data_IF_890085687845
#
_entry.id   IF_890085687845
#
_cell.length_a   1.000
_cell.length_b   1.000
_cell.length_c   1.000
_cell.angle_alpha   90.00
_cell.angle_beta   90.00
_cell.angle_gamma   90.00
#
_symmetry.space_group_name_H-M   'P 1'
#
loop_
_entity.id
_entity.type
_entity.pdbx_description
1 polymer ?
#
# COMPACT_ATOMS: atom_id res chain seq x y z
N UNK A 1 0.62 16.27 26.32
CA UNK A 1 0.04 17.11 25.94
C UNK A 1 -0.62 16.73 24.74
N UNK A 2 -2.03 16.50 24.73
CA UNK A 2 -2.80 16.10 23.94
C UNK A 2 -2.37 16.17 21.75
N UNK A 3 -2.08 15.31 21.18
CA UNK A 3 -1.85 15.70 19.82
C UNK A 3 -2.57 16.29 19.46
N UNK A 4 -2.56 17.53 18.28
CA UNK A 4 -3.23 17.86 17.45
C UNK A 4 -3.66 16.97 16.31
N UNK A 5 -4.72 17.29 15.89
CA UNK A 5 -4.70 16.46 14.30
C UNK A 5 -4.62 17.41 13.24
N UNK A 6 -4.02 16.10 12.16
CA UNK A 6 -3.67 16.44 10.98
C UNK A 6 -2.17 16.88 11.00
N UNK A 7 -1.39 16.35 12.38
CA UNK A 7 0.13 16.64 12.70
C UNK A 7 0.48 15.40 12.83
N UNK A 8 1.65 15.47 12.19
CA UNK A 8 2.91 14.40 12.28
C UNK A 8 3.88 14.78 13.01
N UNK A 9 4.25 13.44 14.09
CA UNK A 9 5.17 13.85 15.30
C UNK A 9 6.52 13.02 14.81
N UNK A 10 7.01 13.18 14.32
CA UNK A 10 8.55 12.82 14.09
C UNK A 10 8.92 11.80 15.38
N UNK A 11 9.82 11.03 15.96
CA UNK A 11 10.56 10.87 16.70
C UNK A 11 11.54 11.07 16.73
N UNK A 12 12.29 11.81 17.57
CA UNK A 12 13.75 12.76 17.45
C UNK A 12 14.90 12.21 17.33
N UNK A 13 14.97 10.68 17.46
CA UNK A 13 15.85 9.90 16.77
C UNK A 13 15.80 8.81 15.76
N UNK A 14 14.57 9.36 15.09
CA UNK A 14 14.65 8.76 13.58
C UNK A 14 15.74 8.70 13.04
N UNK A 15 16.26 9.59 13.08
CA UNK A 15 17.38 10.16 11.53
C UNK A 15 18.61 9.23 11.84
N UNK A 16 19.08 8.54 13.15
CA UNK A 16 19.96 7.57 13.15
C UNK A 16 19.96 6.02 12.99
N UNK A 17 18.59 6.28 12.42
CA UNK A 17 18.04 4.61 11.61
C UNK A 17 18.67 4.45 10.37
N UNK A 18 18.58 5.71 9.77
CA UNK A 18 18.17 5.90 8.11
C UNK A 18 19.30 5.17 7.31
N UNK A 19 20.28 6.03 7.61
CA UNK A 19 22.08 5.03 7.17
C UNK A 19 21.77 3.63 7.58
N UNK A 20 21.42 3.33 8.61
CA UNK A 20 21.53 1.93 9.47
C UNK A 20 20.80 0.63 8.63
N UNK A 21 19.18 1.62 7.97
CA UNK A 21 18.34 0.87 7.26
C UNK A 21 18.43 0.62 5.96
N UNK A 22 19.25 1.28 5.28
CA UNK A 22 20.16 1.83 4.41
C UNK A 22 20.64 0.15 3.77
N UNK A 23 21.69 0.40 4.34
CA UNK A 23 23.24 -0.78 5.25
C UNK A 23 22.22 -2.34 4.99
N UNK A 24 21.34 -2.10 5.88
CA UNK A 24 20.24 -3.62 6.08
C UNK A 24 19.73 -4.14 4.93
N UNK A 25 18.93 -3.05 4.14
CA UNK A 25 18.14 -3.39 3.25
C UNK A 25 19.30 -3.90 1.90
N UNK A 26 20.20 -3.14 1.53
CA UNK A 26 21.25 -3.51 0.50
C UNK A 26 21.90 -4.77 0.68
N UNK A 27 22.17 -5.23 2.08
CA UNK A 27 22.96 -6.47 2.57
C UNK A 27 21.80 -7.60 2.40
N UNK A 28 20.95 -7.21 2.60
CA UNK A 28 19.71 -8.64 2.41
C UNK A 28 19.29 -8.85 0.89
N UNK A 29 19.52 -7.74 0.25
CA UNK A 29 19.06 -7.70 -1.38
C UNK A 29 20.47 -8.70 -1.33
N UNK A 30 21.45 -7.82 -1.23
CA UNK A 30 23.05 -9.35 -2.06
C UNK A 30 22.60 -10.46 -1.34
N UNK A 31 22.32 -10.58 -0.26
CA UNK A 31 22.36 -12.20 0.32
C UNK A 31 21.07 -12.65 -0.61
N UNK A 32 19.77 -12.47 -0.89
CA UNK A 32 18.88 -12.52 -1.71
C UNK A 32 19.17 -13.02 -3.06
N UNK A 33 19.76 -12.04 -3.50
CA UNK A 33 19.62 -12.01 -5.31
C UNK A 33 21.40 -12.07 -5.64
N UNK A 34 22.64 -11.87 -4.67
CA UNK A 34 24.12 -11.90 -5.51
C UNK A 34 24.24 -13.30 -6.80
N UNK A 35 23.69 -14.05 -6.17
CA UNK A 35 23.88 -15.24 -7.11
C UNK A 35 22.84 -15.23 -8.34
N UNK A 36 21.78 -14.24 -8.55
CA UNK A 36 20.72 -14.34 -9.38
C UNK A 36 20.75 -13.61 -10.84
N UNK A 37 20.29 -13.56 -11.87
CA UNK A 37 20.59 -13.04 -12.96
C UNK A 37 19.55 -11.78 -12.98
N UNK A 38 18.56 -11.56 -11.91
CA UNK A 38 17.76 -10.60 -11.75
C UNK A 38 17.20 -10.61 -10.44
N UNK A 39 17.72 -9.25 -9.75
CA UNK A 39 16.82 -9.11 -8.63
C UNK A 39 15.62 -8.65 -8.50
N UNK A 40 14.33 -9.15 -7.69
CA UNK A 40 13.34 -8.97 -7.21
C UNK A 40 13.09 -7.91 -6.20
N UNK A 41 11.86 -7.56 -5.92
CA UNK A 41 11.41 -6.51 -4.87
C UNK A 41 12.36 -7.08 -3.36
N UNK A 42 12.54 -6.16 -2.95
CA UNK A 42 12.99 -6.07 -0.95
C UNK A 42 11.95 -6.89 -0.45
N UNK A 43 10.42 -6.36 -1.25
CA UNK A 43 9.44 -7.02 -0.27
C UNK A 43 8.13 -6.93 -1.63
N UNK A 44 6.94 -7.96 -1.28
CA UNK A 44 6.14 -7.80 -2.47
C UNK A 44 7.05 -8.65 -3.88
N UNK A 45 7.61 -9.38 -3.45
CA UNK A 45 8.85 -10.04 -4.49
C UNK A 45 7.68 -11.20 -5.46
N UNK A 46 6.64 -11.92 -4.93
CA UNK A 46 6.01 -12.41 -5.80
C UNK A 46 5.17 -11.71 -6.37
N UNK A 47 4.76 -11.00 -8.05
CA UNK A 47 4.07 -10.79 -8.93
C UNK A 47 2.83 -11.71 -9.40
N UNK A 48 1.56 -11.51 -9.21
CA UNK A 48 0.78 -12.36 -9.58
C UNK A 48 0.53 -11.65 -11.21
N UNK A 49 -0.01 -10.22 -11.48
CA UNK A 49 0.10 -9.73 -12.52
C UNK A 49 0.31 -8.12 -12.43
N UNK A 50 0.54 -7.86 -14.09
CA UNK A 50 0.65 -6.18 -14.24
C UNK A 50 -0.59 -6.07 -15.32
N UNK A 51 -1.96 -5.26 -15.07
CA UNK A 51 -2.60 -5.12 -16.15
C UNK A 51 -3.45 -3.89 -15.85
N UNK A 52 -3.95 -3.34 -17.16
CA UNK A 52 -4.50 -1.81 -17.50
C UNK A 52 -6.02 -1.61 -16.43
N UNK A 53 -5.95 -0.35 -16.00
CA UNK A 53 -7.54 -0.29 -15.74
C UNK A 53 -7.54 1.18 -15.81
N UNK A 54 -8.41 1.75 -15.04
CA UNK A 54 -9.33 3.23 -15.40
C UNK A 54 -9.13 3.50 -14.05
N UNK A 55 -8.60 4.67 -13.41
CA UNK A 55 -9.42 5.20 -12.22
C UNK A 55 -10.34 6.63 -12.39
N UNK A 56 -11.59 6.67 -12.59
CA UNK A 56 -12.29 7.73 -12.54
C UNK A 56 -12.90 8.84 -11.27
N UNK A 57 -12.24 10.03 -10.96
CA UNK A 57 -12.26 10.55 -10.15
C UNK A 57 -14.36 11.63 -10.40
N UNK A 58 -15.02 10.88 -9.38
CA UNK A 58 -15.97 11.60 -9.62
C UNK A 58 -16.12 13.45 -9.15
N UNK A 59 -17.36 13.99 -9.85
CA UNK A 59 -17.88 15.64 -9.42
C UNK A 59 -18.53 14.86 -8.21
N UNK A 60 -17.88 14.29 -7.04
CA UNK A 60 -18.38 14.63 -5.85
C UNK A 60 -18.82 16.14 -4.61
N UNK A 61 -19.89 16.10 -4.06
CA UNK A 61 -20.19 17.20 -3.12
C UNK A 61 -19.17 17.32 -1.72
N UNK A 62 -18.61 17.83 -2.09
CA UNK A 62 -17.38 17.99 -1.17
C UNK A 62 -17.75 18.68 -0.02
N UNK A 63 -19.33 19.62 -0.23
CA UNK A 63 -19.50 20.50 1.35
C UNK A 63 -20.73 19.49 1.83
N UNK A 64 -21.29 18.25 0.85
CA UNK A 64 -21.79 17.13 1.72
C UNK A 64 -20.76 16.41 2.79
N UNK A 65 -19.31 16.02 2.45
CA UNK A 65 -18.54 15.40 2.92
C UNK A 65 -18.18 16.05 4.03
N UNK A 66 -18.39 17.86 3.77
CA UNK A 66 -17.48 18.42 5.51
C UNK A 66 -18.38 18.88 6.18
N UNK A 67 -19.90 18.97 6.11
CA UNK A 67 -20.90 18.70 6.74
C UNK A 67 -21.10 17.23 7.62
N UNK A 68 -20.97 16.44 6.89
CA UNK A 68 -20.94 15.20 7.87
C UNK A 68 -19.85 14.99 8.43
N UNK A 69 -18.34 15.36 8.46
CA UNK A 69 -16.98 15.14 8.92
C UNK A 69 -17.39 16.45 10.41
N UNK A 70 -18.09 17.59 10.12
CA UNK A 70 -18.38 18.56 11.23
C UNK A 70 -18.98 17.63 12.46
N UNK A 71 -19.92 17.00 12.26
CA UNK A 71 -20.74 16.67 13.03
C UNK A 71 -19.99 15.20 14.20
N UNK A 72 -18.93 15.16 13.41
CA UNK A 72 -18.07 13.65 13.82
C UNK A 72 -16.42 14.49 14.78
N UNK A 73 -16.43 15.83 13.94
CA UNK A 73 -15.34 16.47 14.72
C UNK A 73 -15.31 16.76 15.70
N UNK A 74 -14.73 16.98 16.98
CA UNK A 74 -15.41 17.67 18.40
C UNK A 74 -14.17 18.78 18.27
N UNK A 75 -13.52 18.87 17.66
CA UNK A 75 -12.78 20.54 17.42
C UNK A 75 -12.87 21.64 16.49
N UNK A 76 -13.00 22.34 16.95
CA UNK A 76 -13.56 24.11 16.04
C UNK A 76 -13.45 23.21 14.54
N UNK A 77 -14.97 23.58 14.04
CA UNK A 77 -15.21 23.11 12.61
C UNK A 77 -14.50 24.36 11.42
N UNK A 78 -13.60 25.38 11.56
CA UNK A 78 -12.86 26.16 11.27
C UNK A 78 -12.00 25.76 10.50
N UNK A 79 -10.97 24.56 11.21
CA UNK A 79 -9.72 24.30 10.29
C UNK A 79 -10.42 23.22 8.81
N UNK A 80 -11.08 22.52 9.07
CA UNK A 80 -11.69 21.65 7.49
C UNK A 80 -12.92 22.37 7.19
N UNK A 81 -13.19 23.44 7.59
CA UNK A 81 -13.56 23.96 6.39
C UNK A 81 -13.46 24.88 5.49
N UNK A 82 -11.85 25.18 5.77
CA UNK A 82 -11.06 26.04 4.98
C UNK A 82 -10.53 24.91 3.85
N UNK A 83 -10.37 24.32 4.00
CA UNK A 83 -9.91 22.85 3.48
C UNK A 83 -10.19 22.45 1.75
N UNK A 84 -9.49 23.03 0.83
CA UNK A 84 -10.10 22.67 -0.42
C UNK A 84 -10.48 20.58 -0.51
N UNK A 85 -11.29 20.33 -0.91
CA UNK A 85 -11.26 19.03 -1.03
C UNK A 85 -11.14 18.24 -2.11
N UNK A 86 -11.21 19.23 -3.13
CA UNK A 86 -11.14 18.91 -4.35
C UNK A 86 -9.99 19.49 -5.13
N UNK A 87 -8.89 18.43 -4.93
CA UNK A 87 -7.35 18.86 -4.96
C UNK A 87 -6.46 17.71 -5.91
N UNK A 88 -5.36 18.44 -6.44
CA UNK A 88 -4.52 17.18 -7.40
C UNK A 88 -5.46 16.02 -7.83
N UNK A 89 -5.13 15.09 -7.51
CA UNK A 89 -6.19 13.94 -8.57
C UNK A 89 -7.53 14.31 -8.20
N UNK A 90 -7.55 14.98 -7.31
CA UNK A 90 -9.47 15.11 -6.36
C UNK A 90 -9.92 16.20 -7.58
N UNK A 91 -8.95 17.15 -8.03
CA UNK A 91 -9.17 18.35 -8.60
C UNK A 91 -11.08 18.71 -9.82
N UNK A 92 -10.87 17.18 -10.78
CA UNK A 92 -12.17 17.47 -10.97
C UNK A 92 -12.58 16.48 -11.40
N UNK A 93 -13.52 16.21 -12.07
CA UNK A 93 -14.04 14.82 -12.58
C UNK A 93 -12.67 14.54 -13.87
N UNK A 94 -12.10 13.25 -13.82
CA UNK A 94 -11.30 12.66 -14.65
C UNK A 94 -11.36 11.44 -14.71
N UNK A 95 -10.88 10.82 -15.83
CA UNK A 95 -10.49 9.29 -15.80
C UNK A 95 -8.88 9.18 -16.38
N UNK A 96 -8.42 8.73 -15.40
CA UNK A 96 -6.87 8.41 -15.77
C UNK A 96 -7.22 7.15 -16.04
N UNK A 97 -5.99 6.66 -17.25
CA UNK A 97 -5.29 5.26 -17.39
C UNK A 97 -3.99 5.31 -16.05
N UNK A 98 -4.25 3.57 -15.57
CA UNK A 98 -3.49 3.30 -14.37
C UNK A 98 -3.14 1.88 -15.07
N UNK A 99 -1.78 1.72 -14.50
CA UNK A 99 -0.93 -0.25 -14.02
C UNK A 99 -1.05 -0.52 -12.65
N UNK A 100 -1.69 -1.35 -12.53
CA UNK A 100 -1.93 -2.06 -11.84
C UNK A 100 -1.13 -3.12 -11.35
N UNK A 101 -0.33 -3.07 -10.26
CA UNK A 101 0.27 -4.42 -9.74
C UNK A 101 -0.12 -5.60 -8.93
N UNK A 102 -0.16 -6.89 -8.58
CA UNK A 102 -0.89 -7.36 -7.99
C UNK A 102 0.14 -8.77 -7.26
N UNK A 103 0.21 -8.35 -5.79
CA UNK A 103 1.50 -9.16 -5.69
C UNK A 103 1.17 -9.46 -4.03
N UNK A 104 2.26 -10.63 -3.52
CA UNK A 104 2.33 -11.10 -2.13
C UNK A 104 3.24 -10.28 -1.91
N UNK A 105 2.65 -9.98 -0.12
CA UNK A 105 3.70 -9.46 0.67
C UNK A 105 5.30 -9.56 1.18
N UNK A 106 5.80 -10.90 1.35
CA UNK A 106 6.70 -11.34 1.84
C UNK A 106 8.17 -11.05 0.70
N UNK A 107 9.17 -10.93 1.14
CA UNK A 107 10.37 -10.95 0.50
C UNK A 107 10.91 -12.32 -0.46
N UNK A 108 10.29 -13.54 -0.14
CA UNK A 108 10.90 -14.63 -0.68
C UNK A 108 9.28 -14.51 -1.81
N UNK A 109 9.47 -15.31 -2.32
CA UNK A 109 8.09 -16.24 -3.21
C UNK A 109 8.00 -17.37 -3.33
N UNK A 110 6.87 -17.52 -1.86
CA UNK A 110 5.86 -18.69 -1.50
C UNK A 110 4.69 -19.37 -1.90
N UNK A 111 4.15 -20.07 -1.73
CA UNK A 111 3.03 -20.32 -2.02
C UNK A 111 2.05 -19.25 -1.43
N UNK A 112 0.85 -19.32 -2.64
CA UNK A 112 -0.20 -18.69 -2.77
C UNK A 112 -1.01 -18.90 -1.16
N UNK A 113 -0.76 -19.99 -0.83
CA UNK A 113 -2.01 -20.07 0.16
C UNK A 113 -0.97 -19.80 2.07
N UNK A 114 0.24 -19.44 1.70
CA UNK A 114 0.45 -19.00 2.79
C UNK A 114 0.26 -17.70 3.54
N UNK A 115 0.09 -17.66 4.61
CA UNK A 115 -0.02 -16.26 5.33
C UNK A 115 0.69 -15.39 4.92
N UNK A 116 0.02 -14.42 4.30
CA UNK A 116 0.55 -13.11 4.03
C UNK A 116 -0.40 -11.61 3.76
N UNK A 117 0.09 -10.89 3.38
CA UNK A 117 -0.78 -9.40 2.94
C UNK A 117 -1.00 -9.36 1.17
N UNK A 118 -1.90 -9.08 1.00
CA UNK A 118 -2.06 -9.11 -0.32
C UNK A 118 -2.18 -7.58 -0.92
N UNK A 119 -1.01 -7.85 -1.97
CA UNK A 119 -1.18 -5.69 -2.67
C UNK A 119 -1.34 -5.48 -4.03
N UNK A 120 -2.04 -4.13 -4.06
CA UNK A 120 -2.69 -3.81 -5.23
C UNK A 120 -1.86 -2.18 -5.26
N UNK A 121 -1.00 -2.20 -6.05
CA UNK A 121 -0.44 -1.21 -6.31
C UNK A 121 -0.79 -0.57 -7.77
N UNK A 122 -1.20 0.81 -7.69
CA UNK A 122 -1.68 1.48 -8.97
C UNK A 122 -0.36 2.46 -9.35
N UNK A 123 0.01 2.48 -10.42
CA UNK A 123 0.37 3.85 -11.06
C UNK A 123 -0.82 4.78 -12.11
N UNK A 124 -1.20 5.60 -11.49
CA UNK A 124 -1.59 6.41 -12.14
C UNK A 124 -1.22 7.47 -13.22
N UNK A 125 -1.07 7.45 -14.78
CA UNK A 125 -1.06 7.85 -15.30
C UNK A 125 -1.53 9.14 -15.84
N UNK A 126 -0.92 10.25 -16.51
CA UNK A 126 -1.40 11.42 -16.78
C UNK A 126 -1.82 12.42 -15.79
N UNK A 127 -1.08 12.53 -14.72
CA UNK A 127 -1.14 13.18 -13.83
C UNK A 127 -0.41 14.25 -13.70
N UNK A 128 -1.15 15.84 -13.60
CA UNK A 128 -0.45 17.26 -13.75
C UNK A 128 -0.68 17.70 -12.19
N UNK A 129 0.17 18.65 -12.09
CA UNK A 129 0.43 19.53 -10.76
C UNK A 129 1.97 19.28 -10.21
N UNK A 130 1.65 19.96 -9.08
CA UNK A 130 2.61 20.28 -8.33
C UNK A 130 3.64 18.90 -7.94
N UNK A 131 4.53 18.60 -7.72
CA UNK A 131 4.93 17.48 -7.86
C UNK A 131 5.90 17.58 -6.37
N UNK A 132 6.24 16.14 -6.26
CA UNK A 132 6.86 16.13 -4.31
C UNK A 132 8.38 16.07 -4.90
N UNK A 133 9.46 16.98 -4.13
CA UNK A 133 10.47 16.92 -4.51
C UNK A 133 11.36 15.53 -4.86
N UNK A 134 10.62 14.47 -4.26
CA UNK A 134 11.35 13.50 -4.05
C UNK A 134 10.56 12.28 -5.51
N UNK A 135 9.66 12.82 -5.93
CA UNK A 135 9.11 12.35 -7.02
C UNK A 135 10.31 12.08 -8.22
N UNK A 136 9.98 10.63 -8.62
CA UNK A 136 11.31 9.96 -9.58
C UNK A 136 10.45 10.15 -11.03
N UNK A 137 9.44 11.18 -11.54
CA UNK A 137 8.36 10.40 -12.54
C UNK A 137 7.25 12.13 -12.49
N UNK A 138 7.26 12.62 -14.02
CA UNK A 138 6.83 14.06 -13.70
C UNK A 138 5.50 13.52 -13.87
N UNK A 139 4.66 12.58 -14.68
CA UNK A 139 3.32 12.85 -14.90
C UNK A 139 2.38 11.10 -14.19
N UNK A 140 3.40 10.83 -13.26
CA UNK A 140 2.75 10.06 -12.74
C UNK A 140 2.25 10.15 -11.06
N UNK A 141 1.40 9.14 -10.91
CA UNK A 141 1.43 9.01 -9.09
C UNK A 141 0.84 7.70 -8.78
N UNK A 142 1.89 7.06 -7.57
CA UNK A 142 1.69 6.14 -7.20
C UNK A 142 0.74 5.46 -5.60
N UNK A 143 -0.47 5.19 -5.90
CA UNK A 143 -1.04 4.38 -5.19
C UNK A 143 -0.64 2.94 -4.38
N UNK A 144 0.03 2.73 -3.27
CA UNK A 144 0.28 1.68 -3.00
C UNK A 144 -0.27 1.27 -1.45
N UNK A 145 -1.19 0.28 -1.85
CA UNK A 145 -2.43 -0.42 -1.31
C UNK A 145 -2.17 -1.90 -0.74
N UNK A 146 -2.79 -2.13 0.58
CA UNK A 146 -2.43 -3.37 0.94
C UNK A 146 -4.32 -4.15 1.15
N UNK A 147 -4.54 -5.10 1.82
CA UNK A 147 -5.73 -6.20 2.14
C UNK A 147 -5.80 -6.10 3.65
N UNK A 148 -5.27 -4.66 4.31
CA UNK A 148 -5.18 -4.84 5.53
C UNK A 148 -5.33 -3.23 5.68
N UNK A 149 -6.10 -2.71 6.39
CA UNK A 149 -6.12 -1.47 7.05
C UNK A 149 -5.02 -0.73 7.88
N UNK A 150 -4.13 -1.57 8.45
CA UNK A 150 -3.17 -1.22 9.35
C UNK A 150 -1.70 -1.75 8.83
N UNK A 151 -0.54 -1.24 9.30
CA UNK A 151 0.74 -1.88 9.30
C UNK A 151 0.99 -2.57 10.38
N UNK A 152 2.04 -3.34 10.42
CA UNK A 152 2.51 -4.07 11.99
C UNK A 152 3.63 -3.21 12.60
N UNK A 153 4.22 -2.58 12.15
CA UNK A 153 5.19 -1.78 12.95
C UNK A 153 4.52 -0.76 13.04
N UNK A 154 4.92 0.14 14.51
CA UNK A 154 4.48 1.36 15.06
C UNK A 154 5.47 2.34 14.31
N UNK A 155 6.79 2.11 14.79
CA UNK A 155 7.71 3.34 14.68
C UNK A 155 9.07 3.19 13.83
N UNK A 156 9.89 3.91 13.33
CA UNK A 156 10.82 3.77 12.26
C UNK A 156 11.71 2.75 13.23
N UNK A 157 12.09 3.23 14.48
CA UNK A 157 13.05 2.01 15.97
C UNK A 157 12.77 1.11 15.44
N UNK A 158 11.12 0.91 15.61
CA UNK A 158 10.41 -0.66 16.29
C UNK A 158 10.92 -1.43 14.17
N UNK A 159 10.66 -0.71 13.11
CA UNK A 159 11.00 -1.18 12.02
C UNK A 159 12.68 -1.99 11.91
N UNK A 160 13.46 -1.08 12.28
CA UNK A 160 14.98 -1.27 12.57
C UNK A 160 15.13 -2.51 13.44
N UNK A 161 14.39 -2.59 14.52
CA UNK A 161 14.74 -3.48 15.36
C UNK A 161 13.96 -4.99 14.88
N UNK A 162 13.04 -4.92 14.33
CA UNK A 162 12.37 -6.37 13.88
C UNK A 162 13.06 -6.91 12.68
N UNK A 163 13.60 -5.97 12.04
CA UNK A 163 13.94 -6.82 10.46
C UNK A 163 15.89 -6.95 10.74
N UNK A 164 16.08 -6.12 11.87
CA UNK A 164 17.80 -6.55 12.44
C UNK A 164 17.37 -7.51 13.23
N UNK A 165 16.69 -8.51 13.84
CA UNK A 165 16.40 -9.45 14.27
C UNK A 165 15.81 -10.60 13.57
N UNK A 166 15.18 -10.13 12.52
CA UNK A 166 14.50 -11.37 11.54
C UNK A 166 15.68 -11.40 10.86
N UNK A 167 16.74 -11.11 10.35
CA UNK A 167 17.97 -11.26 9.65
C UNK A 167 18.84 -12.31 10.60
N UNK A 168 18.63 -12.08 11.69
CA UNK A 168 19.30 -13.24 12.57
C UNK A 168 18.96 -14.83 12.75
N UNK A 169 17.75 -14.58 12.75
CA UNK A 169 16.99 -15.61 12.32
C UNK A 169 15.29 -15.50 13.24
N UNK A 170 14.66 -17.21 12.42
CA UNK A 170 13.64 -17.03 12.84
C UNK A 170 12.69 -17.16 14.30
N UNK A 171 13.51 -17.61 14.94
CA UNK A 171 13.38 -17.47 16.46
C UNK A 171 13.49 -16.20 16.83
N UNK A 172 14.50 -15.87 16.49
CA UNK A 172 15.00 -14.01 16.99
C UNK A 172 13.72 -12.59 17.10
N UNK A 173 13.29 -13.33 15.43
CA UNK A 173 11.86 -12.51 14.93
C UNK A 173 10.50 -12.55 16.23
N UNK A 174 10.50 -14.29 16.19
CA UNK A 174 9.23 -14.69 17.37
C UNK A 174 10.04 -14.22 18.55
N UNK A 175 10.55 -14.10 19.37
CA UNK A 175 11.19 -13.54 20.66
C UNK A 175 10.99 -11.91 20.53
N UNK A 176 11.25 -11.25 19.18
CA UNK A 176 10.72 -9.77 19.47
C UNK A 176 9.30 -9.54 19.33
N UNK A 177 8.80 -10.11 18.89
CA UNK A 177 7.32 -10.11 18.08
C UNK A 177 6.68 -10.28 19.33
N UNK A 178 6.94 -11.11 20.67
CA UNK A 178 6.28 -11.75 21.82
C UNK A 178 6.71 -10.60 23.15
N UNK A 179 7.34 -9.88 22.59
CA UNK A 179 8.08 -8.50 23.20
C UNK A 179 7.74 -7.31 22.98
N UNK A 180 6.70 -7.65 21.61
CA UNK A 180 5.94 -6.17 21.15
C UNK A 180 4.42 -6.89 20.61
N UNK A 181 4.15 -6.80 21.61
CA UNK A 181 2.61 -7.68 21.41
C UNK A 181 1.17 -6.83 20.94
N UNK A 182 1.55 -5.56 20.51
CA UNK A 182 0.47 -4.82 20.07
C UNK A 182 1.16 -4.95 18.17
N UNK A 183 2.23 -4.84 17.88
CA UNK A 183 3.00 -5.24 16.49
C UNK A 183 2.59 -6.67 16.23
N UNK A 184 2.72 -7.39 17.07
CA UNK A 184 2.23 -9.05 17.17
C UNK A 184 0.89 -9.73 16.22
N UNK A 185 -0.21 -8.87 17.51
CA UNK A 185 -1.64 -8.90 16.95
C UNK A 185 -1.74 -8.42 15.51
N UNK A 186 -0.99 -7.39 15.31
CA UNK A 186 -1.45 -6.68 14.15
C UNK A 186 -1.06 -7.48 12.92
N UNK A 187 0.58 -7.78 13.10
CA UNK A 187 0.50 -9.08 12.35
C UNK A 187 0.00 -10.20 12.16
N UNK A 188 -0.56 -10.87 13.44
CA UNK A 188 -1.18 -11.73 12.82
C UNK A 188 -2.86 -11.24 12.06
N UNK A 189 -3.30 -10.35 12.75
CA UNK A 189 -4.06 -9.58 12.19
C UNK A 189 -4.55 -9.34 10.42
N UNK A 190 -3.24 -8.61 9.92
CA UNK A 190 -2.69 -8.45 8.37
C UNK A 190 -2.51 -9.99 7.36
N UNK A 191 -1.88 -11.24 8.26
CA UNK A 191 -1.36 -11.89 7.90
C UNK A 191 -2.16 -13.00 7.01
N UNK A 192 -3.95 -12.98 8.65
CA UNK A 192 -4.42 -13.73 8.77
C UNK A 192 -5.93 -14.27 7.42
N UNK A 193 -6.01 -13.21 6.49
CA UNK A 193 -6.67 -13.30 5.64
C UNK A 193 -6.03 -13.75 4.22
N UNK A 194 -6.27 -15.17 3.65
CA UNK A 194 -6.43 -15.52 2.10
C UNK A 194 -7.78 -15.39 1.51
N UNK A 195 -7.83 -14.53 1.02
CA UNK A 195 -8.75 -13.67 -0.15
C UNK A 195 -8.85 -15.19 -1.63
N UNK A 196 -10.17 -15.77 -1.62
CA UNK A 196 -10.11 -16.21 -2.90
C UNK A 196 -9.99 -15.67 -4.33
N UNK A 197 -10.25 -14.45 -4.55
CA UNK A 197 -9.80 -13.25 -5.93
C UNK A 197 -9.11 -12.51 -5.28
N UNK A 198 -8.07 -11.48 -5.73
CA UNK A 198 -6.97 -10.07 -5.48
C UNK A 198 -8.02 -9.27 -6.43
N UNK A 199 -9.06 -9.77 -7.59
CA UNK A 199 -10.16 -8.80 -7.74
C UNK A 199 -11.55 -8.00 -7.02
N UNK A 200 -11.55 -9.06 -5.97
CA UNK A 200 -12.42 -9.00 -5.42
C UNK A 200 -12.20 -8.41 -3.49
N UNK A 201 -11.09 -8.34 -3.58
CA UNK A 201 -10.38 -8.19 -2.14
C UNK A 201 -10.62 -6.55 -2.17
N UNK A 202 -10.54 -5.66 -0.81
CA UNK A 202 -10.89 -4.57 -0.52
C UNK A 202 -9.25 -4.18 -0.10
N UNK A 203 -8.79 -3.04 -0.52
CA UNK A 203 -7.36 -2.58 -0.42
C UNK A 203 -7.45 -0.95 0.33
N UNK A 204 -6.43 -1.18 1.31
CA UNK A 204 -6.10 0.52 2.13
C UNK A 204 -4.86 0.53 1.85
N UNK A 205 -4.55 2.01 1.90
CA UNK A 205 -2.80 2.59 2.25
C UNK A 205 -2.15 2.11 3.42
N UNK A 206 -2.98 1.81 4.44
CA UNK A 206 -1.85 1.23 5.44
C UNK A 206 -1.36 2.18 6.10
N UNK A 207 -1.11 3.15 5.34
CA UNK A 207 -0.92 4.94 5.96
C UNK A 207 -1.41 6.11 6.06
N UNK A 208 -0.97 7.21 6.21
CA UNK A 208 -1.79 8.56 5.89
C UNK A 208 -0.95 9.77 5.08
N UNK A 209 -1.93 10.45 4.29
CA UNK A 209 -1.38 11.16 3.34
C UNK A 209 -1.88 12.33 3.40
N UNK A 210 -1.30 13.81 3.17
CA UNK A 210 -2.09 15.19 3.59
C UNK A 210 -2.90 14.69 2.32
N UNK A 211 -4.00 15.82 2.65
CA UNK A 211 -4.87 16.69 1.44
C UNK A 211 -4.41 17.97 1.74
N UNK A 212 -3.94 18.69 1.05
CA UNK A 212 -3.43 20.24 0.76
C UNK A 212 -2.14 20.27 1.47
N UNK A 213 -1.71 21.48 0.39
CA UNK A 213 -0.49 22.29 0.52
C UNK A 213 -0.04 22.25 2.23
N UNK A 214 1.22 22.16 2.75
CA UNK A 214 1.39 23.05 4.00
C UNK A 214 1.96 23.90 3.85
N UNK A 215 1.65 25.77 3.63
CA UNK A 215 2.52 26.81 3.40
C UNK A 215 3.44 27.04 3.77
N UNK A 216 4.02 26.65 5.29
CA UNK A 216 5.04 26.70 6.26
C UNK A 216 5.87 25.34 5.67
N UNK A 217 5.62 24.47 5.12
CA UNK A 217 6.25 23.45 5.27
C UNK A 217 8.03 23.72 4.13
N UNK A 218 8.83 23.58 5.00
CA UNK A 218 10.35 23.90 4.34
C UNK A 218 10.67 22.45 4.13
N UNK A 219 11.16 22.04 2.80
CA UNK A 219 11.63 20.66 2.93
C UNK A 219 12.75 20.99 3.64
N UNK A 220 14.34 22.02 3.33
CA UNK A 220 15.01 22.23 3.81
C UNK A 220 15.36 21.75 5.39
N UNK A 221 14.42 21.90 5.76
CA UNK A 221 14.11 21.54 7.30
C UNK A 221 14.78 20.30 7.53
N UNK A 222 16.06 20.46 8.24
CA UNK A 222 16.80 19.29 9.12
C UNK A 222 16.24 18.73 10.26
N UNK A 223 15.59 19.19 10.84
CA UNK A 223 15.26 19.10 12.05
C UNK A 223 13.86 18.24 12.04
N UNK A 224 13.54 16.92 12.63
CA UNK A 224 12.16 16.66 12.78
C UNK A 224 11.17 17.06 13.54
N UNK A 225 11.11 18.29 12.99
CA UNK A 225 9.68 18.80 14.46
C UNK A 225 8.22 18.39 13.85
N UNK A 226 7.15 18.57 15.00
CA UNK A 226 6.13 18.45 14.09
C UNK A 226 5.45 19.35 13.01
N UNK A 227 4.97 18.65 11.85
CA UNK A 227 4.30 19.03 10.93
C UNK A 227 2.73 18.99 10.67
N UNK A 228 1.97 20.34 10.83
CA UNK A 228 0.57 20.39 10.65
C UNK A 228 0.57 20.30 9.13
N UNK A 229 -0.41 19.54 8.73
CA UNK A 229 -1.41 19.63 7.45
C UNK A 229 -2.45 20.50 7.10
N UNK A 230 -3.28 20.73 6.36
CA UNK A 230 -4.56 21.27 6.16
C UNK A 230 -5.53 19.91 6.53
N UNK A 231 -5.07 18.81 5.86
CA UNK A 231 -6.12 17.44 6.47
C UNK A 231 -5.14 16.16 6.17
N UNK A 232 -5.54 15.26 7.20
CA UNK A 232 -4.97 14.07 6.79
C UNK A 232 -5.95 13.40 6.47
N UNK A 233 -5.49 11.90 5.32
CA UNK A 233 -6.31 10.84 5.09
C UNK A 233 -5.66 9.94 4.82
N UNK A 234 -6.42 9.07 4.77
CA UNK A 234 -6.35 7.31 4.24
C UNK A 234 -7.55 6.69 3.07
N UNK A 235 -6.42 6.22 1.86
CA UNK A 235 -7.12 5.74 0.58
C UNK A 235 -8.30 3.94 0.81
N UNK A 236 -8.77 4.38 0.82
CA UNK A 236 -9.14 2.58 0.33
C UNK A 236 -9.91 2.46 -1.36
N UNK A 237 -9.48 1.23 -1.64
CA UNK A 237 -10.57 0.85 -2.39
C UNK A 237 -11.26 -0.76 -2.49
N UNK A 238 -13.17 -0.14 -2.48
CA UNK A 238 -13.41 -1.00 -1.85
C UNK A 238 -14.46 -2.24 -2.99
N UNK A 239 -14.29 -3.21 -3.23
CA UNK A 239 -15.18 -3.78 -4.12
C UNK A 239 -16.76 -3.48 -4.46
N UNK A 240 -17.00 -2.73 -5.47
CA UNK A 240 -18.23 -2.85 -5.78
C UNK A 240 -19.44 -3.47 -6.18
N UNK A 241 -18.57 -4.94 -6.50
CA UNK A 241 -19.12 -6.12 -6.83
C UNK A 241 -18.96 -7.10 -5.86
N UNK A 242 -19.96 -6.72 -4.59
CA UNK A 242 -19.41 -7.87 -3.50
C UNK A 242 -19.54 -9.32 -4.40
N UNK A 243 -18.79 -10.32 -4.51
CA UNK A 243 -18.57 -10.93 -4.07
C UNK A 243 -18.65 -11.33 -2.52
N UNK A 244 -19.50 -11.99 -1.81
CA UNK A 244 -19.76 -11.70 0.05
C UNK A 244 -18.76 -11.64 0.54
N UNK A 245 -18.88 -11.02 1.42
CA UNK A 245 -17.76 -11.37 2.70
C UNK A 245 -17.02 -12.23 3.04
N UNK A 246 -18.35 -13.36 2.66
CA UNK A 246 -18.03 -15.13 3.01
C UNK A 246 -16.70 -15.72 2.09
N UNK A 247 -16.41 -15.20 1.19
CA UNK A 247 -15.47 -15.85 0.18
C UNK A 247 -14.09 -15.47 0.58
N UNK A 248 -14.02 -15.17 1.84
CA UNK A 248 -12.54 -14.97 2.91
C UNK A 248 -12.07 -16.49 3.43
N UNK A 249 -11.29 -16.78 2.76
CA UNK A 249 -10.70 -18.15 3.63
C UNK A 249 -10.11 -17.28 4.83
N UNK A 250 -10.90 -16.96 5.96
CA UNK A 250 -10.26 -16.25 7.23
C UNK A 250 -9.78 -18.03 7.85
N UNK A 251 -8.41 -17.58 8.41
CA UNK A 251 -8.07 -18.73 9.88
C UNK A 251 -8.54 -19.67 10.45
N UNK A 252 -9.61 -18.83 10.99
CA UNK A 252 -10.48 -18.42 11.90
C UNK A 252 -11.89 -18.73 11.76
N UNK A 253 -12.18 -18.89 10.69
CA UNK A 253 -13.84 -18.64 10.32
C UNK A 253 -13.98 -19.85 9.80
N UNK A 254 -13.61 -20.84 8.99
CA UNK A 254 -13.75 -22.06 8.48
C UNK A 254 -14.05 -23.09 9.94
N UNK A 255 -15.71 -23.27 9.83
CA UNK A 255 -15.79 -24.93 10.66
C UNK A 255 -15.62 -25.69 9.69
N UNK A 256 -14.87 -26.54 10.22
CA UNK A 256 -14.88 -27.99 9.17
C UNK A 256 -13.43 -28.06 8.54
N UNK A 257 -12.67 -27.07 8.52
CA UNK A 257 -11.31 -27.17 7.96
C UNK A 257 -10.19 -27.43 9.18
N UNK A 258 -9.90 -28.85 9.07
CA UNK A 258 -8.66 -29.17 10.29
C UNK A 258 -7.66 -28.27 10.42
N UNK A 259 -7.10 -27.84 11.56
CA UNK A 259 -6.27 -27.28 12.19
C UNK A 259 -4.80 -27.96 11.29
N UNK A 260 -4.64 -28.07 9.86
CA UNK A 260 -3.56 -28.89 8.77
C UNK A 260 -2.38 -28.10 9.01
N UNK A 261 -1.89 -28.89 8.96
CA UNK A 261 -0.04 -28.82 8.84
C UNK A 261 0.04 -27.89 7.65
N UNK A 262 0.88 -27.12 7.17
CA UNK A 262 0.77 -26.10 6.19
C UNK A 262 1.03 -26.54 4.75
N UNK A 263 1.81 -27.93 4.67
CA UNK A 263 1.45 -28.78 3.59
C UNK A 263 0.06 -29.31 2.75
N UNK A 264 -0.67 -29.63 3.76
CA UNK A 264 -2.29 -29.63 3.60
C UNK A 264 -2.86 -28.96 2.77
N UNK A 265 -3.00 -27.99 3.58
CA UNK A 265 -3.90 -26.93 2.86
C UNK A 265 -3.82 -27.02 1.41
N UNK A 266 -2.94 -26.81 0.61
CA UNK A 266 -3.15 -26.80 -0.81
C UNK A 266 -3.87 -28.18 -0.70
N UNK A 267 -3.71 -29.15 -0.95
CA UNK A 267 -4.19 -30.80 -1.18
C UNK A 267 -6.03 -30.09 -0.50
N UNK A 268 -6.31 -29.64 0.70
CA UNK A 268 -7.76 -29.21 1.07
C UNK A 268 -8.21 -28.42 0.58
N UNK A 269 -7.32 -27.38 -0.59
CA UNK A 269 -8.30 -26.69 -1.37
C UNK A 269 -8.15 -26.82 -3.03
N UNK A 270 -8.00 -28.18 -3.02
CA UNK A 270 -7.79 -28.88 -4.31
C UNK A 270 -6.46 -28.40 -5.03
N UNK A 271 -5.78 -27.95 -4.64
CA UNK A 271 -4.17 -27.49 -5.68
C UNK A 271 -3.16 -28.26 -5.44
N UNK A 272 -2.92 -28.66 -6.69
CA UNK A 272 -1.78 -29.87 -7.23
C UNK A 272 -0.45 -29.01 -6.28
N UNK A 273 0.18 -29.88 -5.11
CA UNK A 273 1.26 -29.69 -3.65
C UNK A 273 2.65 -29.72 -5.17
N UNK A 274 2.93 -30.11 -5.88
CA UNK A 274 4.00 -30.54 -6.84
C UNK A 274 4.88 -28.91 -7.50
N UNK A 275 3.84 -27.72 -7.42
CA UNK A 275 4.93 -26.37 -7.72
C UNK A 275 4.29 -25.53 -6.65
N UNK A 276 5.49 -24.61 -6.87
CA UNK A 276 4.90 -23.14 -5.80
C UNK A 276 3.55 -22.42 -6.95
N UNK A 277 2.64 -22.67 -5.86
CA UNK A 277 1.27 -22.56 -5.96
C UNK A 277 1.11 -21.27 -6.38
N UNK A 278 0.43 -20.84 -8.04
CA UNK A 278 0.43 -19.55 -8.70
C UNK A 278 -0.92 -19.27 -8.96
N UNK A 279 -1.98 -19.83 -7.65
CA UNK A 279 -3.21 -19.68 -7.84
C UNK A 279 -3.73 -18.23 -7.88
N UNK A 280 -3.59 -17.37 -7.69
CA UNK A 280 -3.69 -15.67 -7.55
C UNK A 280 -3.21 -15.68 -8.95
N UNK A 281 -2.32 -15.73 -9.72
CA UNK A 281 -2.49 -15.22 -10.84
C UNK A 281 -2.64 -16.02 -11.98
N UNK A 282 -2.96 -17.54 -11.38
CA UNK A 282 -3.85 -18.24 -12.57
C UNK A 282 -5.25 -17.81 -12.51
N UNK A 283 -5.87 -17.46 -11.25
CA UNK A 283 -7.35 -16.68 -11.06
C UNK A 283 -7.23 -15.74 -11.93
N UNK A 284 -6.70 -14.70 -11.84
CA UNK A 284 -6.78 -13.21 -12.10
C UNK A 284 -6.62 -13.17 -13.98
N UNK A 285 -5.91 -13.89 -13.82
CA UNK A 285 -5.35 -14.34 -15.80
C UNK A 285 -7.13 -14.97 -16.52
N UNK A 286 -7.43 -15.77 -15.74
CA UNK A 286 -8.53 -16.70 -16.13
C UNK A 286 -9.86 -15.97 -16.48
N UNK A 287 -9.64 -14.97 -15.02
CA UNK A 287 -11.17 -13.84 -14.49
C UNK A 287 -10.98 -12.84 -15.31
N UNK A 288 -9.78 -12.07 -15.99
CA UNK A 288 -10.33 -11.01 -16.80
C UNK A 288 -10.00 -11.13 -18.45
N UNK A 289 -9.63 -12.69 -18.83
CA UNK A 289 -9.85 -13.31 -20.32
C UNK A 289 -11.38 -13.39 -20.14
N UNK A 290 -12.15 -13.35 -19.23
CA UNK A 290 -13.71 -13.65 -19.89
C UNK A 290 -14.21 -12.15 -20.81
N UNK A 291 -14.72 -12.55 -21.45
CA UNK A 291 -15.31 -11.38 -22.36
C UNK A 291 -15.94 -10.28 -21.69
N UNK A 292 -16.93 -10.71 -21.00
CA UNK A 292 -17.76 -9.84 -19.89
C UNK A 292 -16.51 -8.92 -18.54
N UNK A 293 -15.33 -9.55 -18.53
CA UNK A 293 -14.82 -9.58 -17.44
C UNK A 293 -14.79 -7.58 -16.79
N UNK A 294 -15.64 -7.45 -15.67
CA UNK A 294 -15.39 -6.07 -15.48
C UNK A 294 -15.44 -6.41 -13.84
N UNK A 295 -14.14 -5.44 -13.45
CA UNK A 295 -13.96 -5.51 -11.52
C UNK A 295 -13.96 -3.83 -11.39
N UNK A 296 -14.60 -3.99 -10.72
CA UNK A 296 -15.03 -2.19 -10.16
C UNK A 296 -14.53 -2.23 -8.19
N UNK A 297 -13.62 -1.05 -7.69
CA UNK A 297 -13.94 -0.54 -6.48
C UNK A 297 -13.98 0.41 -6.76
N UNK A 298 -14.74 0.83 -5.64
CA UNK A 298 -14.97 2.37 -5.07
C UNK A 298 -13.83 3.04 -4.65
N UNK A 299 -13.50 3.92 -5.02
CA UNK A 299 -12.05 4.83 -4.39
C UNK A 299 -12.40 5.70 -3.48
N UNK A 300 -12.15 5.70 -1.95
CA UNK A 300 -12.53 6.41 -1.34
C UNK A 300 -11.65 6.66 -0.41
N UNK A 301 -12.10 8.09 0.42
CA UNK A 301 -10.82 8.26 1.05
C UNK A 301 -11.52 8.83 2.78
N UNK A 302 -10.50 8.27 3.71
CA UNK A 302 -11.12 8.44 5.15
C UNK A 302 -10.43 9.75 5.64
N UNK A 303 -10.85 10.65 6.54
CA UNK A 303 -10.46 11.60 7.06
C UNK A 303 -9.85 11.34 8.52
N UNK A 304 -8.80 12.24 8.90
CA UNK A 304 -8.19 11.66 10.63
C UNK A 304 -9.46 12.88 11.09
N UNK A 305 -10.38 12.35 12.38
CA UNK A 305 -11.34 13.37 12.63
C UNK A 305 -11.00 13.04 14.06
N UNK A 306 -9.81 12.50 15.08
CA UNK A 306 -9.43 12.16 16.16
C UNK A 306 -8.13 11.71 16.13
N UNK A 307 -7.81 12.72 17.51
CA UNK A 307 -6.00 12.52 17.69
C UNK A 307 -6.08 11.24 18.22
N UNK A 308 -7.41 10.16 18.07
CA UNK A 308 -6.57 8.59 18.82
C UNK A 308 -6.19 8.04 17.12
N UNK A 309 -6.81 8.80 16.07
CA UNK A 309 -6.20 8.12 14.72
C UNK A 309 -4.96 8.43 14.46
N UNK A 310 -3.88 8.09 14.96
CA UNK A 310 -2.44 8.23 15.02
C UNK A 310 -2.32 8.21 13.52
N UNK A 311 -1.26 9.22 12.63
CA UNK A 311 -0.47 9.59 11.79
C UNK A 311 1.04 8.61 11.50
N UNK A 312 1.27 8.54 12.31
CA UNK A 312 2.56 8.57 12.88
C UNK A 312 2.51 6.92 13.30
N UNK A 313 1.64 6.29 14.15
CA UNK A 313 1.74 4.90 14.29
C UNK A 313 0.63 4.02 13.46
N UNK A 314 0.81 3.18 12.90
CA UNK A 314 0.25 3.07 11.51
C UNK A 314 -0.30 1.42 11.98
N UNK A 315 0.11 1.17 13.17
CA UNK A 315 -0.80 -0.04 13.60
C UNK A 315 -2.17 0.35 14.66
N UNK A 316 -2.67 1.29 13.86
CA UNK A 316 -3.75 2.28 14.64
C UNK A 316 -4.89 1.96 13.67
N UNK A 317 -5.76 1.32 13.61
CA UNK A 317 -6.89 1.40 13.13
C UNK A 317 -7.76 2.92 12.70
N UNK A 318 -8.00 3.64 12.08
CA UNK A 318 -8.77 4.27 11.72
C UNK A 318 -10.77 3.95 11.65
N UNK A 319 -11.14 3.81 12.78
CA UNK A 319 -12.32 3.15 12.77
C UNK A 319 -13.31 3.94 12.23
N UNK A 320 -14.11 3.46 10.99
CA UNK A 320 -14.84 3.62 10.00
C UNK A 320 -16.42 4.11 10.64
N UNK A 321 -16.95 4.12 11.74
CA UNK A 321 -17.76 4.19 12.85
C UNK A 321 -17.68 5.65 13.00
N UNK A 322 -16.26 5.74 13.44
CA UNK A 322 -15.65 7.37 13.78
C UNK A 322 -15.59 8.21 12.48
N UNK A 323 -15.14 7.95 11.26
CA UNK A 323 -14.51 8.09 9.97
C UNK A 323 -14.76 6.98 9.21
N UNK A 324 -16.30 7.64 8.32
CA UNK A 324 -16.28 6.50 7.17
C UNK A 324 -15.33 6.82 6.15
N UNK A 325 -14.99 6.05 4.81
CA UNK A 325 -15.02 6.33 3.87
C UNK A 325 -15.90 6.94 2.93
N UNK A 326 -16.05 8.09 2.15
CA UNK A 326 -16.31 8.57 1.58
C UNK A 326 -15.63 8.46 -0.48
N UNK A 327 -16.82 7.64 -1.24
CA UNK A 327 -16.72 7.31 -2.20
C UNK A 327 -16.50 9.11 -2.99
N UNK A 328 -15.16 8.94 -3.84
CA UNK A 328 -14.46 10.13 -4.15
C UNK A 328 -14.46 9.58 -6.01
N UNK A 329 -14.17 8.47 -6.12
CA UNK A 329 -14.10 7.98 -7.57
C UNK A 329 -14.40 6.40 -7.69
N UNK A 330 -13.39 6.04 -8.69
CA UNK A 330 -13.66 4.35 -9.03
C UNK A 330 -12.86 3.81 -9.74
N UNK A 331 -12.23 2.60 -9.36
CA UNK A 331 -10.60 1.89 -10.33
C UNK A 331 -12.10 0.89 -11.14
N UNK A 332 -11.47 0.47 -12.37
CA UNK A 332 -11.89 -0.54 -13.45
C UNK A 332 -11.27 -0.85 -13.90
N UNK A 333 -11.00 -2.53 -13.60
CA UNK A 333 -10.44 -3.17 -14.78
C UNK A 333 -11.54 -4.23 -15.25
N UNK A 334 -11.00 -3.86 -16.98
CA UNK A 334 -12.19 -4.90 -17.46
C UNK A 334 -11.34 -5.86 -18.28
N UNK A 335 -12.19 -6.46 -19.13
CA UNK A 335 -11.44 -7.43 -19.98
C UNK A 335 -10.19 -6.99 -20.55
N UNK A 336 -8.91 -8.03 -20.71
CA UNK A 336 -8.12 -8.07 -21.24
C UNK A 336 -7.24 -9.41 -21.16
N UNK A 337 -6.59 -9.64 -22.40
CA UNK A 337 -5.58 -10.74 -22.64
C UNK A 337 -4.09 -10.57 -21.79
N UNK A 338 -3.98 -11.22 -20.72
CA UNK A 338 -2.91 -11.19 -19.80
C UNK A 338 -1.74 -11.84 -20.47
N UNK A 339 -0.20 -11.46 -21.48
CA UNK A 339 0.54 -11.64 -21.99
C UNK A 339 1.28 -11.83 -20.35
N UNK A 340 1.20 -12.75 -19.72
CA UNK A 340 1.85 -12.69 -18.54
C UNK A 340 3.39 -12.44 -18.01
N UNK A 341 4.28 -13.06 -19.42
CA UNK A 341 5.74 -12.84 -19.41
C UNK A 341 6.00 -11.79 -19.52
N UNK A 342 5.69 -10.87 -20.80
CA UNK A 342 5.90 -9.79 -21.30
C UNK A 342 5.21 -9.11 -19.99
N UNK A 343 4.14 -8.91 -19.30
CA UNK A 343 3.57 -7.56 -18.63
C UNK A 343 4.65 -7.49 -17.32
N UNK A 344 4.88 -8.60 -16.71
CA UNK A 344 6.02 -9.48 -15.64
C UNK A 344 7.28 -8.21 -15.59
N UNK A 345 7.99 -8.43 -16.51
CA UNK A 345 9.01 -8.04 -16.79
C UNK A 345 8.57 -6.57 -16.76
N UNK A 346 7.83 -5.87 -17.78
CA UNK A 346 7.39 -4.73 -17.70
C UNK A 346 7.30 -3.76 -16.17
N UNK A 347 6.09 -4.80 -15.76
CA UNK A 347 5.69 -4.66 -13.74
C UNK A 347 7.41 -4.52 -12.87
N UNK A 348 7.80 -5.18 -12.94
CA UNK A 348 9.03 -5.31 -12.77
C UNK A 348 9.59 -4.52 -12.83
N UNK A 349 10.28 -3.54 -13.83
CA UNK A 349 11.12 -2.43 -14.50
C UNK A 349 10.29 -1.33 -13.42
N UNK A 350 8.91 -1.15 -13.71
CA UNK A 350 8.42 0.25 -13.10
C UNK A 350 8.80 0.47 -11.50
N UNK A 351 9.44 1.26 -11.38
CA UNK A 351 9.25 2.01 -9.83
C UNK A 351 8.00 2.20 -9.11
N UNK A 352 7.94 2.51 -7.91
CA UNK A 352 6.25 2.26 -7.17
C UNK A 352 7.19 3.25 -5.94
N UNK A 353 6.47 4.11 -5.98
CA UNK A 353 6.75 4.73 -4.37
C UNK A 353 5.45 6.03 -3.90
N UNK A 354 5.53 5.87 -2.67
CA UNK A 354 4.06 6.65 -2.22
C UNK A 354 4.61 7.96 -2.44
N UNK A 355 5.77 8.63 -2.64
CA UNK A 355 6.92 9.38 -2.53
C UNK A 355 6.58 10.19 -4.21
N UNK A 356 6.27 9.37 -5.15
CA UNK A 356 6.06 9.27 -6.70
C UNK A 356 4.21 9.99 -6.57
N UNK A 357 4.58 11.18 -6.73
CA UNK A 357 2.68 12.01 -6.67
C UNK A 357 3.17 13.24 -6.45
N UNK A 358 1.78 13.74 -6.32
CA UNK A 358 1.65 15.38 -6.29
C UNK A 358 1.85 16.01 -4.68
N UNK A 359 2.29 17.27 -4.75
CA UNK A 359 2.62 17.95 -3.25
C UNK A 359 1.37 17.78 -2.34
N UNK A 360 0.49 18.00 -3.18
CA UNK A 360 -1.19 18.25 -2.02
C UNK A 360 -1.31 17.08 -1.61
N UNK A 361 -0.29 15.69 -1.90
CA UNK A 361 -1.21 14.60 -1.83
C UNK A 361 0.40 13.94 -1.05
N UNK A 362 1.03 14.60 -0.36
CA UNK A 362 2.22 14.46 0.46
C UNK A 362 1.90 12.96 1.25
N UNK A 363 2.86 12.09 1.11
CA UNK A 363 2.83 10.83 2.10
C UNK A 363 2.96 11.74 3.32
N UNK A 364 2.56 10.88 4.53
CA UNK A 364 2.87 11.50 6.01
C UNK A 364 3.08 9.98 7.20
N UNK A 365 3.48 10.46 8.10
CA UNK A 365 3.69 9.48 9.04
C UNK A 365 5.02 8.93 9.61
N UNK A 366 5.35 8.56 10.32
CA UNK A 366 6.98 7.09 10.33
C UNK A 366 6.59 6.18 9.06
N UNK A 367 6.00 5.24 8.63
CA UNK A 367 5.75 4.55 7.77
C UNK A 367 5.98 5.08 5.89
N UNK A 368 5.00 6.12 6.45
CA UNK A 368 5.58 6.88 4.68
C UNK A 368 7.23 7.40 4.89
N UNK A 369 7.83 8.54 5.93
CA UNK A 369 9.14 8.89 5.95
C UNK A 369 10.25 7.61 5.87
N UNK A 370 9.44 6.30 6.28
CA UNK A 370 10.89 5.29 6.59
C UNK A 370 10.56 4.95 4.67
N UNK A 371 8.91 5.05 4.12
CA UNK A 371 9.54 4.77 2.37
C UNK A 371 10.75 5.68 1.54
N UNK A 372 10.51 6.70 2.22
CA UNK A 372 11.45 7.39 1.58
C UNK A 372 12.70 7.15 1.33
N UNK A 373 12.92 6.89 2.23
CA UNK A 373 14.49 5.95 2.75
C UNK A 373 14.89 4.95 1.80
N UNK A 374 14.06 4.02 2.17
CA UNK A 374 14.38 2.70 1.66
C UNK A 374 13.69 2.33 -0.12
N UNK A 375 12.95 3.12 -0.54
CA UNK A 375 11.85 2.64 -1.72
C UNK A 375 13.16 2.85 -3.01
N UNK A 376 13.92 4.13 -2.84
CA UNK A 376 14.85 4.56 -3.77
C UNK A 376 15.73 3.29 -3.80
N UNK A 377 16.47 3.08 -2.64
CA UNK A 377 17.78 1.89 -2.54
C UNK A 377 17.49 0.93 -3.27
N UNK A 378 16.12 0.49 -2.70
CA UNK A 378 15.39 -0.75 -3.70
C UNK A 378 15.35 -0.91 -4.66
N UNK A 379 15.17 0.61 -5.34
CA UNK A 379 14.35 0.39 -6.94
C UNK A 379 16.02 0.60 -7.71
N UNK A 380 17.02 1.67 -7.10
CA UNK A 380 18.30 1.31 -7.40
C UNK A 380 18.98 0.44 -7.40
N UNK A 381 18.81 -0.48 -6.67
CA UNK A 381 19.91 -2.09 -6.65
C UNK A 381 19.24 -3.03 -7.57
N UNK A 382 17.95 -2.84 -7.91
CA UNK A 382 17.37 -3.72 -8.64
C UNK A 382 17.73 -3.49 -9.98
N UNK A 383 17.36 -1.88 -10.86
CA UNK A 383 17.99 -1.55 -12.00
C UNK A 383 19.08 -1.82 -12.53
N UNK A 384 20.61 -1.56 -11.52
CA UNK A 384 21.83 -2.00 -11.34
C UNK A 384 21.59 -3.17 -11.69
N UNK A 385 20.91 -3.85 -10.80
CA UNK A 385 21.32 -5.43 -11.21
C UNK A 385 21.21 -6.18 -12.15
N UNK A 386 19.74 -5.78 -12.41
CA UNK A 386 19.32 -6.34 -14.63
C UNK A 386 19.95 -5.19 -15.01
N UNK A 387 20.80 -4.33 -15.27
CA UNK A 387 21.29 -3.56 -16.25
C UNK A 387 20.36 -2.63 -17.12
N UNK A 388 19.21 -2.41 -16.36
CA UNK A 388 18.57 -1.40 -16.88
C UNK A 388 18.40 0.01 -16.33
N UNK A 389 18.13 0.92 -17.51
CA UNK A 389 18.17 2.55 -17.17
C UNK A 389 16.12 2.84 -16.80
N UNK A 390 16.14 3.17 -15.42
CA UNK A 390 14.80 3.42 -15.33
C UNK A 390 13.85 4.48 -16.62
N UNK A 391 12.96 4.23 -16.78
CA UNK A 391 11.82 5.05 -17.42
C UNK A 391 10.58 5.39 -17.26
N UNK A 392 10.25 6.56 -17.07
CA UNK A 392 8.57 7.11 -16.56
C UNK A 392 7.76 5.83 -17.66
N UNK A 393 6.88 5.68 -17.48
CA UNK A 393 6.00 4.27 -18.37
C UNK A 393 4.91 5.65 -18.80
N UNK A 394 5.05 5.07 -20.37
CA UNK A 394 3.82 5.91 -20.69
C UNK A 394 1.97 4.92 -21.17
N UNK A 395 1.03 5.75 -21.20
CA UNK A 395 -0.22 4.79 -21.50
C UNK A 395 0.02 4.13 -22.50
N UNK A 396 1.37 3.98 -23.80
CA UNK A 396 0.64 3.48 -24.99
C UNK A 396 1.52 2.13 -25.00
N UNK A 397 1.79 1.74 -23.88
CA UNK A 397 2.66 0.36 -23.41
C UNK A 397 1.75 -0.78 -24.04
N UNK A 398 2.27 -1.29 -25.33
CA UNK A 398 1.34 -2.70 -25.28
C UNK A 398 1.99 -3.94 -25.33
N UNK A 399 1.32 -5.03 -25.16
CA UNK A 399 2.23 -6.53 -25.43
C UNK A 399 1.35 -7.61 -25.91
#
# INVERSE_FOLDING_TARGET
MSKKLFTEYPEQDERKYYDRLVEQVKNRMDELFKDKERALRDTHAKTHAGVKGTLEIFDFDQEAIKRELNKRISLTSSQLNAVELKQGLLSSPKQYPVWLRFANGRTEVKDDYVSDTRSMTLKVMEVEGERLDQSHESKTQDIIAQNAEIFFIKSIKDYYGFFSTAAKSQEAAKKWLLQHPQQFLALLKITSRTPKSLLTERYWSGSAFALGLNPNFDVSQTDLVPVEYPAAIKYAFTPVSAAPAHDRISFWSRPGIPKLPFGDRAKALGLDGTQPDNYYRNELIQALEKPDAQYCWDFGIQFQTSSKMSIDDATIVWQERESPFFTVGRLTVKHQIVDFEKQYDFCENLQFSPWNGLAVHRPIGALNRLRSVIYPVVAEYRHQKRGLVYQEPTVDETF
#
